data_IF_232162502476
#
_entry.id   IF_232162502476
#
_cell.length_a   1.000
_cell.length_b   1.000
_cell.length_c   1.000
_cell.angle_alpha   90.00
_cell.angle_beta   90.00
_cell.angle_gamma   90.00
#
_symmetry.space_group_name_H-M   'P 1'
#
loop_
_entity.id
_entity.type
_entity.pdbx_description
1 polymer ?
#
# COMPACT_ATOMS: atom_id res chain seq x y z
N UNK A 1 -4.53 8.56 -0.44
CA UNK A 1 -3.16 8.10 0.17
C UNK A 1 -2.15 7.95 -0.53
N UNK A 2 -1.91 6.99 -1.37
CA UNK A 2 -0.43 6.72 -2.57
C UNK A 2 0.02 7.97 -3.16
N UNK A 3 -1.03 8.66 -3.86
CA UNK A 3 -0.83 10.12 -5.09
C UNK A 3 -0.39 11.34 -3.93
N UNK A 4 -0.33 11.38 -2.99
CA UNK A 4 -0.49 12.37 -1.87
C UNK A 4 0.75 12.12 -1.27
N UNK A 5 1.50 10.65 -1.13
CA UNK A 5 2.67 10.85 -0.80
C UNK A 5 3.99 10.92 -1.96
N UNK A 6 3.24 10.19 -3.02
CA UNK A 6 4.30 10.77 -4.34
C UNK A 6 4.29 12.57 -4.71
N UNK A 7 3.40 12.91 -4.49
CA UNK A 7 3.66 14.39 -4.57
C UNK A 7 5.15 14.73 -3.52
N UNK A 8 4.51 14.38 -2.41
CA UNK A 8 5.61 14.72 -1.06
C UNK A 8 6.92 14.34 -1.84
N UNK A 9 7.18 12.56 -1.78
CA UNK A 9 8.28 12.37 -2.50
C UNK A 9 9.00 13.34 -3.47
N UNK A 10 8.21 13.67 -4.41
CA UNK A 10 8.73 14.75 -5.51
C UNK A 10 9.47 15.69 -5.07
N UNK A 11 8.53 16.71 -4.04
CA UNK A 11 8.94 18.04 -3.41
C UNK A 11 10.00 17.49 -2.43
N UNK A 12 10.21 16.64 -2.17
CA UNK A 12 11.85 16.36 -1.27
C UNK A 12 12.74 15.73 -2.38
N UNK A 13 12.67 15.61 -3.22
CA UNK A 13 14.04 15.24 -4.56
C UNK A 13 15.15 15.89 -4.28
N UNK A 14 15.63 16.84 -3.88
CA UNK A 14 16.81 16.78 -3.81
C UNK A 14 17.76 16.67 -2.52
N UNK A 15 16.91 15.79 -1.48
CA UNK A 15 17.43 14.83 -0.93
C UNK A 15 17.17 13.31 -0.56
N UNK A 16 15.79 12.92 -1.07
CA UNK A 16 15.59 11.42 -1.33
C UNK A 16 15.61 11.05 -2.91
N UNK A 17 15.64 9.79 -3.02
CA UNK A 17 15.47 9.35 -4.14
C UNK A 17 14.21 8.29 -4.13
N UNK A 18 12.87 8.90 -5.05
CA UNK A 18 11.75 8.24 -4.88
C UNK A 18 11.74 7.05 -5.37
N UNK A 19 10.95 5.80 -4.99
CA UNK A 19 11.31 4.53 -5.45
C UNK A 19 9.35 3.99 -5.09
N UNK A 20 9.33 3.94 -6.41
CA UNK A 20 7.26 3.56 -6.46
C UNK A 20 7.87 1.71 -6.55
N UNK A 21 7.28 1.70 -5.43
CA UNK A 21 6.47 0.11 -6.37
C UNK A 21 5.21 0.50 -6.31
N UNK A 22 4.87 -1.01 -7.49
CA UNK A 22 3.10 -0.79 -8.01
C UNK A 22 2.82 -1.90 -9.03
N UNK A 23 2.34 -2.76 -9.31
CA UNK A 23 1.84 -2.91 -9.82
C UNK A 23 0.39 -2.68 -10.86
N UNK A 24 -0.11 -1.32 -10.35
CA UNK A 24 -1.08 -1.10 -11.27
C UNK A 24 -1.06 -0.13 -12.14
N UNK A 25 -1.49 0.09 -13.16
CA UNK A 25 -0.63 0.42 -14.58
C UNK A 25 -1.34 2.31 -14.23
N UNK A 26 -2.55 2.50 -13.41
CA UNK A 26 -3.30 3.75 -13.23
C UNK A 26 -2.48 4.46 -12.06
N UNK A 27 -2.01 3.30 -11.18
CA UNK A 27 -0.76 4.37 -10.41
C UNK A 27 0.50 4.71 -10.82
N UNK A 28 0.85 3.67 -12.10
CA UNK A 28 2.19 4.12 -12.68
C UNK A 28 1.84 5.25 -13.80
N UNK A 29 0.74 5.32 -14.27
CA UNK A 29 0.35 6.60 -15.29
C UNK A 29 0.91 8.02 -14.24
N UNK A 30 -0.24 7.71 -13.38
CA UNK A 30 -0.48 8.79 -12.55
C UNK A 30 0.96 9.38 -11.61
N UNK A 31 1.52 8.51 -11.14
CA UNK A 31 3.58 8.69 -10.83
C UNK A 31 3.87 9.38 -11.79
N UNK A 32 4.16 8.98 -13.35
CA UNK A 32 4.67 9.70 -14.37
C UNK A 32 3.68 11.06 -14.60
N UNK A 33 2.69 10.96 -14.77
CA UNK A 33 2.08 12.77 -15.41
C UNK A 33 2.02 13.43 -13.47
N UNK A 34 3.01 13.29 -12.87
CA UNK A 34 2.79 14.05 -11.44
C UNK A 34 4.85 14.24 -11.68
N UNK A 35 5.73 13.62 -11.92
CA UNK A 35 6.80 13.72 -11.86
C UNK A 35 6.83 15.38 -12.53
N UNK A 36 7.87 15.62 -12.25
CA UNK A 36 8.65 17.31 -12.53
C UNK A 36 9.63 16.79 -13.65
N UNK A 37 9.85 17.50 -14.29
CA UNK A 37 10.73 17.48 -15.79
C UNK A 37 12.20 17.43 -14.70
N UNK A 38 12.83 16.44 -15.27
CA UNK A 38 13.91 16.14 -14.71
C UNK A 38 14.32 15.35 -13.80
N UNK A 39 13.16 14.77 -12.97
CA UNK A 39 13.23 14.68 -11.85
C UNK A 39 14.07 12.92 -12.04
N UNK A 40 14.80 12.73 -11.10
CA UNK A 40 15.12 11.23 -10.77
C UNK A 40 13.99 10.49 -9.50
N UNK A 41 14.06 9.23 -10.58
CA UNK A 41 13.50 8.01 -9.58
C UNK A 41 13.52 6.94 -10.31
N UNK A 42 12.83 5.95 -9.20
CA UNK A 42 12.49 4.45 -10.09
C UNK A 42 11.09 3.93 -9.66
N UNK A 43 10.62 3.18 -11.05
CA UNK A 43 9.55 1.91 -10.50
C UNK A 43 10.46 1.06 -9.64
N UNK A 44 9.37 -0.28 -8.88
CA UNK A 44 9.65 -1.48 -8.38
C UNK A 44 9.03 -2.15 -8.48
N UNK A 45 8.90 -3.35 -8.93
CA UNK A 45 8.32 -4.58 -9.39
C UNK A 45 8.87 -5.98 -8.35
N UNK A 46 7.62 -6.87 -8.38
CA UNK A 46 8.04 -7.83 -7.77
C UNK A 46 8.67 -9.23 -8.69
N UNK A 47 9.37 -9.92 -8.51
CA UNK A 47 9.93 -11.04 -9.68
C UNK A 47 8.59 -11.74 -9.92
N UNK A 48 8.13 -12.62 -11.27
CA UNK A 48 6.69 -12.88 -10.92
C UNK A 48 5.82 -12.09 -11.06
N UNK A 49 5.91 -11.12 -11.05
CA UNK A 49 4.46 -10.44 -11.03
C UNK A 49 4.62 -8.75 -12.27
N UNK A 50 4.07 -8.31 -12.78
CA UNK A 50 3.89 -7.20 -13.43
C UNK A 50 5.19 -6.86 -14.50
N UNK A 51 5.86 -8.16 -14.97
CA UNK A 51 6.74 -7.96 -15.66
C UNK A 51 5.94 -7.84 -17.18
N UNK A 52 4.65 -7.98 -17.78
CA UNK A 52 3.84 -7.78 -18.87
C UNK A 52 3.34 -6.43 -18.76
N UNK A 53 3.15 -5.82 -17.45
CA UNK A 53 2.26 -4.60 -17.56
C UNK A 53 3.72 -3.42 -18.26
N UNK A 54 5.16 -3.99 -16.97
CA UNK A 54 6.21 -2.87 -17.51
C UNK A 54 6.94 -2.81 -18.67
N UNK A 55 6.31 -3.98 -19.51
CA UNK A 55 7.07 -4.13 -20.93
C UNK A 55 6.11 -3.28 -21.68
N UNK A 56 4.56 -3.25 -21.78
CA UNK A 56 3.50 -2.23 -22.14
C UNK A 56 4.39 -1.02 -22.24
N UNK A 57 3.77 -0.59 -20.80
CA UNK A 57 4.32 0.65 -20.40
C UNK A 57 5.98 1.31 -20.86
N UNK A 58 7.00 0.45 -21.23
CA UNK A 58 8.02 0.98 -21.36
C UNK A 58 7.84 0.85 -23.01
N UNK A 59 7.27 0.09 -23.38
CA UNK A 59 7.15 0.23 -25.12
C UNK A 59 5.76 1.70 -25.79
N UNK A 60 5.25 1.93 -24.93
CA UNK A 60 4.13 3.27 -24.52
C UNK A 60 5.14 4.21 -24.23
N UNK A 61 6.23 4.39 -23.34
CA UNK A 61 6.87 5.45 -23.00
C UNK A 61 8.18 4.89 -22.86
N UNK A 62 8.83 5.35 -23.78
CA UNK A 62 10.23 5.15 -24.36
C UNK A 62 11.10 5.79 -23.65
N UNK A 63 10.73 6.91 -22.14
CA UNK A 63 11.68 7.42 -21.20
C UNK A 63 11.00 7.02 -20.02
N UNK A 64 11.09 5.73 -19.89
CA UNK A 64 10.25 4.89 -18.47
C UNK A 64 11.31 5.07 -18.02
N UNK A 65 11.59 5.49 -16.22
CA UNK A 65 12.50 5.77 -15.42
C UNK A 65 12.63 3.94 -15.19
N UNK A 66 13.77 3.70 -14.69
CA UNK A 66 14.37 2.69 -14.26
C UNK A 66 13.54 1.52 -13.32
N UNK A 67 13.23 0.31 -13.77
CA UNK A 67 12.37 -0.61 -12.97
C UNK A 67 13.02 -1.72 -12.28
N UNK A 68 13.40 -1.64 -10.92
CA UNK A 68 13.72 -2.29 -9.32
C UNK A 68 12.91 -3.61 -9.68
N UNK A 69 13.68 -5.00 -9.86
CA UNK A 69 12.96 -6.11 -9.43
C UNK A 69 13.34 -6.70 -8.02
N UNK A 70 12.20 -6.62 -7.11
CA UNK A 70 12.65 -7.18 -5.96
C UNK A 70 11.83 -8.75 -5.70
N UNK A 71 13.26 -9.39 -5.86
CA UNK A 71 13.62 -11.15 -6.07
C UNK A 71 13.32 -11.26 -4.76
N UNK A 72 12.32 -12.44 -4.40
CA UNK A 72 12.38 -13.26 -2.74
C UNK A 72 13.80 -14.43 -3.24
N UNK A 73 14.77 -14.33 -2.01
CA UNK A 73 15.87 -15.24 -2.63
C UNK A 73 16.08 -15.92 -0.90
N UNK A 74 15.90 -17.44 -1.15
CA UNK A 74 15.92 -18.32 0.16
C UNK A 74 16.20 -19.78 -0.32
N UNK A 75 15.56 -20.65 0.91
CA UNK A 75 15.72 -22.33 0.56
C UNK A 75 13.74 -22.10 0.40
N UNK A 76 13.25 -23.35 0.26
CA UNK A 76 11.99 -23.57 -0.19
C UNK A 76 11.01 -23.13 1.29
N UNK A 77 11.80 -23.83 2.78
CA UNK A 77 11.08 -23.74 4.09
C UNK A 77 10.62 -22.29 4.36
N UNK A 78 12.25 -21.27 4.27
CA UNK A 78 11.98 -19.79 4.06
C UNK A 78 10.80 -19.01 3.54
N UNK A 79 11.00 -19.42 2.47
CA UNK A 79 9.80 -19.05 1.52
C UNK A 79 8.22 -19.11 1.34
N UNK A 80 7.86 -20.66 2.28
CA UNK A 80 6.62 -20.69 2.59
C UNK A 80 5.93 -19.96 3.05
N UNK A 81 6.26 -18.88 4.30
CA UNK A 81 5.55 -18.19 4.66
C UNK A 81 5.61 -16.97 3.89
N UNK A 82 6.01 -16.24 3.38
CA UNK A 82 6.55 -15.07 1.95
C UNK A 82 5.62 -15.70 1.21
N UNK A 83 5.30 -16.86 0.68
CA UNK A 83 4.82 -17.19 -0.37
C UNK A 83 3.00 -16.88 -0.09
N UNK A 84 2.55 -17.44 0.86
CA UNK A 84 1.01 -17.23 1.61
C UNK A 84 0.83 -16.26 1.66
N UNK A 85 2.07 -15.21 1.94
CA UNK A 85 1.38 -13.69 2.45
C UNK A 85 1.11 -12.73 0.56
N UNK A 86 1.97 -13.06 -0.63
CA UNK A 86 2.42 -13.26 -1.66
C UNK A 86 0.66 -13.59 -2.24
N UNK A 87 0.28 -14.54 -1.73
CA UNK A 87 -0.64 -15.28 -2.70
C UNK A 87 -1.78 -14.78 -2.03
N UNK A 88 -2.59 -13.93 -0.65
CA UNK A 88 -3.47 -13.19 -0.33
C UNK A 88 -3.18 -11.54 -0.36
N UNK A 89 -2.11 -11.46 -0.69
CA UNK A 89 -1.54 -9.70 -1.66
C UNK A 89 -2.16 -9.40 -2.71
N UNK A 90 -2.14 -10.40 -3.47
CA UNK A 90 -2.19 -10.93 -5.04
C UNK A 90 -3.81 -11.15 -5.37
N UNK A 91 -4.29 -12.28 -4.95
CA UNK A 91 -5.38 -12.58 -5.22
C UNK A 91 -7.09 -12.41 -4.04
N UNK A 92 -6.60 -11.37 -3.37
CA UNK A 92 -7.35 -10.25 -3.24
C UNK A 92 -8.36 -10.19 -3.99
N UNK A 93 -9.76 -9.99 -4.03
CA UNK A 93 -10.41 -9.82 -5.43
C UNK A 93 -10.58 -7.87 -5.30
N UNK A 94 -10.03 -7.63 -4.30
CA UNK A 94 -9.65 -5.87 -5.23
C UNK A 94 -8.62 -5.89 -5.53
N UNK A 95 -7.78 -6.22 -5.78
CA UNK A 95 -6.39 -6.59 -6.80
C UNK A 95 -6.34 -5.89 -7.77
N UNK A 96 -5.54 -5.10 -8.49
CA UNK A 96 -5.61 -4.67 -9.78
C UNK A 96 -5.24 -5.67 -10.93
N UNK A 97 -4.43 -6.60 -10.05
CA UNK A 97 -4.18 -7.63 -10.86
C UNK A 97 -5.14 -8.81 -11.26
N UNK A 98 -6.37 -8.90 -10.37
CA UNK A 98 -7.21 -9.61 -10.31
C UNK A 98 -8.38 -9.15 -11.63
N UNK A 99 -8.44 -7.45 -11.54
CA UNK A 99 -9.54 -7.35 -12.38
C UNK A 99 -8.95 -7.15 -13.72
N UNK A 100 -7.65 -6.67 -14.17
CA UNK A 100 -7.01 -6.92 -15.03
C UNK A 100 -6.96 -8.31 -15.96
N UNK A 101 -7.06 -9.66 -15.48
CA UNK A 101 -7.04 -10.61 -15.91
C UNK A 101 -8.57 -10.78 -15.97
N UNK A 102 -9.66 -10.31 -15.32
CA UNK A 102 -10.61 -10.77 -15.70
C UNK A 102 -11.41 -9.83 -17.22
N UNK A 103 -11.76 -10.66 -17.76
CA UNK A 103 -12.37 -9.88 -19.33
C UNK A 103 -13.47 -9.70 -19.44
N UNK A 104 -14.19 -9.93 -18.41
CA UNK A 104 -15.65 -9.16 -18.22
C UNK A 104 -15.72 -8.20 -17.32
N UNK A 105 -14.77 -7.36 -16.82
CA UNK A 105 -14.17 -5.53 -16.37
C UNK A 105 -14.47 -5.02 -17.28
N UNK A 106 -14.92 -3.93 -17.67
CA UNK A 106 -14.64 -3.05 -18.83
C UNK A 106 -13.12 -2.08 -18.39
N UNK A 107 -12.53 -1.86 -19.19
CA UNK A 107 -11.26 -1.01 -18.87
C UNK A 107 -11.67 0.12 -18.11
N UNK A 108 -12.47 0.81 -18.24
CA UNK A 108 -12.88 2.02 -17.49
C UNK A 108 -13.43 1.98 -16.20
N UNK A 109 -13.38 0.79 -15.98
CA UNK A 109 -13.73 0.18 -14.46
C UNK A 109 -12.03 -0.56 -13.93
N UNK A 110 -11.30 -0.78 -14.42
CA UNK A 110 -9.81 -0.83 -14.12
C UNK A 110 -9.33 0.26 -13.81
N UNK A 111 -9.41 1.50 -15.01
CA UNK A 111 -9.05 2.35 -14.59
C UNK A 111 -9.66 3.91 -13.87
N UNK A 112 -10.42 3.66 -13.37
CA UNK A 112 -11.27 4.43 -12.10
C UNK A 112 -10.83 5.41 -11.29
N UNK A 113 -11.17 6.13 -10.54
CA UNK A 113 -10.69 7.75 -10.01
C UNK A 113 -9.89 7.03 -8.89
N UNK A 114 -8.64 7.86 -9.27
CA UNK A 114 -7.37 7.52 -7.97
C UNK A 114 -7.51 7.80 -7.25
N UNK A 115 -8.38 8.75 -6.26
CA UNK A 115 -8.54 9.27 -5.23
C UNK A 115 -10.51 9.12 -5.27
N UNK A 116 -11.26 8.57 -4.57
CA UNK A 116 -12.77 8.64 -4.89
C UNK A 116 -13.45 9.83 -4.10
N UNK A 117 -14.40 10.07 -4.65
CA UNK A 117 -14.93 11.18 -4.77
C UNK A 117 -15.72 10.66 -3.27
N UNK A 118 -15.73 9.83 -2.67
CA UNK A 118 -16.05 9.22 -1.44
C UNK A 118 -15.32 8.23 -0.74
N UNK A 119 -14.96 8.38 0.59
CA UNK A 119 -14.22 7.08 1.32
C UNK A 119 -15.43 6.95 1.91
N UNK A 120 -16.57 5.75 1.56
CA UNK A 120 -17.20 5.07 2.37
C UNK A 120 -16.15 4.07 2.96
N UNK A 121 -16.69 4.07 4.79
CA UNK A 121 -16.27 3.32 5.51
C UNK A 121 -16.22 1.46 4.55
N UNK A 122 -15.26 1.07 4.96
CA UNK A 122 -15.35 -0.78 4.41
C UNK A 122 -16.68 -0.98 4.88
N UNK A 123 -17.84 -1.58 4.03
CA UNK A 123 -18.74 -2.36 4.41
C UNK A 123 -18.14 -3.68 4.89
N UNK A 124 -18.54 -4.08 6.44
CA UNK A 124 -18.73 -5.09 6.58
C UNK A 124 -17.39 -5.34 8.31
N UNK A 125 -16.67 -3.85 7.89
CA UNK A 125 -15.91 -4.04 9.23
C UNK A 125 -16.32 -3.24 10.17
N UNK A 126 -16.38 -3.56 11.64
CA UNK A 126 -17.11 -2.63 12.74
C UNK A 126 -15.71 -2.48 13.54
N UNK A 127 -15.73 -0.97 13.47
CA UNK A 127 -15.06 -0.38 14.89
C UNK A 127 -15.05 -1.20 15.85
N UNK A 128 -13.42 -1.27 16.50
CA UNK A 128 -13.14 -1.98 18.20
C UNK A 128 -14.44 -1.80 18.68
N UNK A 129 -15.03 -0.76 19.10
CA UNK A 129 -15.68 -0.99 20.44
C UNK A 129 -17.18 -0.92 19.88
N UNK A 130 -17.32 -1.26 19.10
CA UNK A 130 -18.78 -1.70 18.16
C UNK A 130 -18.73 -2.94 17.78
N UNK A 131 -17.82 -3.79 18.41
CA UNK A 131 -17.11 -5.14 17.43
C UNK A 131 -18.56 -6.16 18.21
N UNK A 132 -19.20 -5.95 18.77
CA UNK A 132 -20.24 -6.90 19.80
C UNK A 132 -21.48 -5.91 19.11
N UNK A 133 -21.97 -4.75 18.82
CA UNK A 133 -23.55 -4.54 18.53
C UNK A 133 -24.50 -4.11 19.74
N UNK A 134 -24.51 -5.37 20.28
CA UNK A 134 -25.39 -5.17 21.73
C UNK A 134 -24.21 -4.96 22.94
N UNK A 135 -23.12 -4.66 23.28
CA UNK A 135 -22.68 -4.47 24.61
C UNK A 135 -21.19 -3.34 23.96
N UNK A 136 -20.88 -2.50 24.44
CA UNK A 136 -19.73 -2.07 23.89
C UNK A 136 -18.24 -3.12 24.53
N UNK A 137 -17.67 -3.19 23.61
CA UNK A 137 -16.29 -3.67 23.72
C UNK A 137 -15.77 -3.16 24.93
N UNK A 138 -14.43 -3.55 25.58
CA UNK A 138 -13.17 -3.01 26.25
C UNK A 138 -12.49 -2.32 25.36
N UNK A 139 -12.08 -1.00 26.18
CA UNK A 139 -10.91 -0.76 25.54
C UNK A 139 -9.43 -1.25 26.08
N UNK A 140 -8.34 -1.05 24.76
CA UNK A 140 -7.43 -1.53 25.15
C UNK A 140 -6.35 -0.59 25.07
N UNK A 141 -4.97 -0.51 24.71
CA UNK A 141 -4.16 0.55 24.96
C UNK A 141 -3.07 -0.11 23.73
N UNK A 142 -2.61 0.62 22.74
CA UNK A 142 -1.93 0.40 21.10
C UNK A 142 -0.51 0.82 22.02
N UNK A 143 0.23 -0.67 22.09
CA UNK A 143 1.73 -0.36 22.91
C UNK A 143 2.37 -0.48 21.65
N UNK A 144 2.16 -0.03 20.39
CA UNK A 144 2.73 0.19 19.06
C UNK A 144 3.16 1.76 19.17
N UNK A 145 2.11 2.48 20.07
CA UNK A 145 2.29 4.18 19.88
C UNK A 145 3.06 4.28 21.36
N UNK A 146 4.20 5.59 21.30
CA UNK A 146 5.11 5.70 22.29
C UNK A 146 3.92 6.83 23.38
N UNK A 147 3.07 7.42 22.92
CA UNK A 147 2.71 8.26 23.94
C UNK A 147 1.31 7.51 24.27
N UNK A 148 0.92 6.70 23.89
CA UNK A 148 -0.17 5.77 24.88
C UNK A 148 0.51 4.71 25.77
N UNK A 149 1.88 4.16 25.57
CA UNK A 149 2.37 3.69 26.39
C UNK A 149 3.14 4.89 27.48
N UNK A 150 3.31 5.86 27.16
CA UNK A 150 3.74 6.91 28.38
C UNK A 150 2.69 7.19 29.38
N UNK A 151 1.40 7.25 28.71
CA UNK A 151 0.15 7.41 29.44
C UNK A 151 -0.03 6.35 30.43
N UNK A 152 -0.04 5.37 30.12
CA UNK A 152 -0.05 4.12 31.03
C UNK A 152 0.81 3.80 31.96
N UNK A 153 1.80 4.24 31.25
CA UNK A 153 2.96 3.88 32.67
C UNK A 153 3.29 5.03 33.68
N UNK A 154 2.37 6.52 33.25
CA UNK A 154 2.34 7.40 34.45
C UNK A 154 1.21 6.92 34.98
N UNK A 155 -0.27 6.61 34.52
CA UNK A 155 -1.66 5.74 35.32
C UNK A 155 -0.81 4.46 36.25
N UNK A 156 -0.20 3.78 35.49
CA UNK A 156 0.41 3.13 36.34
C UNK A 156 1.49 3.45 37.39
N UNK A 157 1.83 4.30 37.57
CA UNK A 157 2.90 4.96 38.55
C UNK A 157 2.12 5.25 39.59
N UNK A 158 0.97 6.13 39.37
CA UNK A 158 -0.01 7.28 40.23
C UNK A 158 -0.88 5.66 40.92
N UNK A 159 -1.38 4.94 40.50
CA UNK A 159 -1.81 3.71 41.07
C UNK A 159 -1.49 2.80 41.54
N UNK A 160 0.07 2.89 42.24
CA UNK A 160 1.10 2.18 42.50
C UNK A 160 1.34 3.30 44.26
N UNK A 161 0.82 4.61 43.55
CA UNK A 161 1.60 5.19 44.88
C UNK A 161 -0.14 5.81 45.90
N UNK A 162 -1.39 4.73 45.43
CA UNK A 162 -2.41 4.99 46.47
C UNK A 162 -1.92 4.34 47.66
N UNK A 163 -2.43 4.24 48.76
CA UNK A 163 -2.60 3.31 50.11
C UNK A 163 -3.18 2.60 49.75
#
# INVERSE_FOLDING_TARGET
SYVVCVQRLFAAGNVLYPQFATHNALTIASVAALAPRGARYEFQRLHGMGQALYAVVRAARPGLPPVRVYAPVGTHEDLLPYLVRRLLENGANTSFVHHFLDKHIPVEQVVGQVIPDNIEPPHGVREPPHLYGTRANSRGVDLGNPAEIAALLADLGAARGRP
#
